data_IF_035775158946
#
_entry.id   IF_035775158946
#
_cell.length_a   1.000
_cell.length_b   1.000
_cell.length_c   1.000
_cell.angle_alpha   90.00
_cell.angle_beta   90.00
_cell.angle_gamma   90.00
#
_symmetry.space_group_name_H-M   'P 1'
#
loop_
_entity.id
_entity.type
_entity.pdbx_description
1 polymer ?
#
# COMPACT_ATOMS: atom_id res chain seq x y z
N UNK A 1 40.97 23.60 -45.25
CA UNK A 1 40.72 22.00 -44.14
C UNK A 1 39.86 22.47 -43.46
N UNK A 2 38.48 21.76 -43.66
CA UNK A 2 37.39 22.22 -42.56
C UNK A 2 36.81 21.26 -41.72
N UNK A 3 36.64 21.96 -40.48
CA UNK A 3 35.83 20.87 -39.07
C UNK A 3 35.02 20.46 -39.40
N UNK A 4 34.69 19.36 -38.96
CA UNK A 4 33.08 18.42 -39.37
C UNK A 4 32.38 19.19 -38.25
N UNK A 5 31.48 19.99 -37.81
CA UNK A 5 30.77 20.17 -36.97
C UNK A 5 29.83 18.64 -36.35
N UNK A 6 29.53 17.62 -35.60
CA UNK A 6 29.06 16.73 -35.34
C UNK A 6 28.59 17.34 -34.08
N UNK A 7 26.62 17.23 -34.84
CA UNK A 7 25.47 17.29 -33.93
C UNK A 7 25.38 15.99 -33.05
N UNK A 8 25.36 16.28 -32.00
CA UNK A 8 24.75 15.36 -31.24
C UNK A 8 23.34 15.49 -30.86
N UNK A 9 22.42 14.48 -31.57
CA UNK A 9 21.01 14.48 -30.94
C UNK A 9 20.80 14.04 -29.88
N UNK A 10 20.34 14.46 -28.51
CA UNK A 10 20.18 13.92 -27.11
C UNK A 10 18.70 13.36 -27.63
N UNK A 11 19.26 12.19 -27.63
CA UNK A 11 18.00 11.16 -27.32
C UNK A 11 17.46 11.75 -26.33
N UNK A 12 16.23 12.22 -26.23
CA UNK A 12 15.15 12.80 -25.14
C UNK A 12 14.80 10.82 -24.64
N UNK A 13 15.36 10.39 -23.61
CA UNK A 13 14.58 9.14 -22.88
C UNK A 13 13.60 9.50 -22.09
N UNK A 14 12.48 9.08 -22.98
CA UNK A 14 10.68 9.03 -22.75
C UNK A 14 10.68 8.19 -21.09
N UNK A 15 10.62 9.04 -20.08
CA UNK A 15 10.19 7.99 -19.22
C UNK A 15 9.01 7.60 -19.10
N UNK A 16 9.15 5.75 -19.10
CA UNK A 16 7.89 5.11 -19.37
C UNK A 16 7.33 5.93 -17.88
N UNK A 17 5.96 6.69 -18.81
CA UNK A 17 4.75 6.87 -17.40
C UNK A 17 4.80 4.93 -17.53
N UNK A 18 4.84 4.80 -16.15
CA UNK A 18 4.35 3.64 -15.46
C UNK A 18 2.64 4.00 -15.44
N UNK A 19 2.00 3.47 -16.23
CA UNK A 19 0.53 3.82 -15.98
C UNK A 19 0.00 3.35 -14.65
N UNK A 20 0.40 3.48 -13.54
CA UNK A 20 -0.54 3.20 -12.33
C UNK A 20 -1.64 2.27 -12.25
N UNK A 21 -1.79 1.12 -12.93
CA UNK A 21 -3.37 0.68 -13.16
C UNK A 21 -4.26 1.13 -11.75
N UNK A 22 -5.08 2.13 -11.89
CA UNK A 22 -6.16 2.58 -10.64
C UNK A 22 -6.55 1.11 -10.35
N UNK A 23 -6.24 0.46 -9.32
CA UNK A 23 -7.32 -0.56 -8.73
C UNK A 23 -8.13 0.04 -7.86
N UNK A 24 -9.32 0.04 -8.89
CA UNK A 24 -10.74 0.19 -7.99
C UNK A 24 -11.36 -0.76 -7.51
N UNK A 25 -11.15 -0.71 -6.11
CA UNK A 25 -12.07 -1.61 -5.25
C UNK A 25 -13.28 -1.46 -5.19
N UNK A 26 -14.53 -2.48 -5.22
CA UNK A 26 -16.08 -2.35 -4.51
C UNK A 26 -15.67 -2.91 -3.21
N UNK A 27 -16.96 -2.34 -2.79
CA UNK A 27 -17.54 -2.64 -1.33
C UNK A 27 -18.11 -4.44 -1.54
N UNK A 28 -17.41 -4.73 -0.44
CA UNK A 28 -17.83 -6.35 -0.74
C UNK A 28 -16.72 -7.41 -1.01
N UNK A 29 -15.82 -7.01 -2.20
CA UNK A 29 -14.65 -7.48 -2.76
C UNK A 29 -13.86 -8.03 -1.41
N UNK A 30 -13.72 -9.68 -1.76
CA UNK A 30 -12.56 -10.71 -0.90
C UNK A 30 -11.60 -10.37 -1.40
N UNK A 31 -10.29 -10.35 -0.41
CA UNK A 31 -8.83 -10.26 -1.20
C UNK A 31 -8.35 -11.11 0.14
N UNK A 32 -7.50 -12.43 -0.72
CA UNK A 32 -6.81 -12.98 0.05
C UNK A 32 -5.10 -12.50 -0.04
N UNK A 33 -4.80 -12.31 1.39
CA UNK A 33 -3.05 -12.10 1.53
C UNK A 33 -2.18 -12.60 0.65
N UNK A 34 -1.07 -12.20 -0.19
CA UNK A 34 -0.33 -13.76 -0.71
C UNK A 34 0.85 -13.48 0.24
N UNK A 35 0.83 -12.09 1.19
CA UNK A 35 2.05 -11.92 1.70
C UNK A 35 2.30 -12.57 3.36
N UNK A 36 2.96 -13.33 4.24
CA UNK A 36 3.03 -13.38 5.10
C UNK A 36 3.79 -12.16 5.79
N UNK A 37 3.66 -11.50 6.94
CA UNK A 37 4.11 -10.12 7.56
C UNK A 37 5.12 -10.72 8.90
N UNK A 38 6.54 -10.16 8.98
CA UNK A 38 7.15 -10.56 9.92
C UNK A 38 7.62 -8.84 10.91
N UNK A 39 7.55 -9.55 11.68
CA UNK A 39 8.56 -8.12 12.64
C UNK A 39 9.73 -7.84 11.94
N UNK A 40 10.53 -8.55 11.64
CA UNK A 40 11.31 -8.09 11.01
C UNK A 40 11.66 -7.58 9.49
N UNK A 41 10.45 -7.97 8.97
CA UNK A 41 10.66 -7.35 7.35
C UNK A 41 9.94 -6.26 7.54
N UNK A 42 10.79 -5.21 6.70
CA UNK A 42 10.02 -3.75 6.40
C UNK A 42 8.70 -3.76 5.57
N UNK A 43 8.46 -4.98 4.40
CA UNK A 43 7.45 -5.01 3.69
C UNK A 43 6.18 -5.81 4.30
N UNK A 44 6.18 -5.40 6.19
CA UNK A 44 4.77 -6.73 6.36
C UNK A 44 3.73 -5.67 6.19
N UNK A 45 3.07 -6.28 5.53
CA UNK A 45 1.73 -6.13 5.54
C UNK A 45 0.64 -6.40 7.03
N UNK A 46 -0.12 -5.18 6.97
CA UNK A 46 -0.51 -4.95 8.24
C UNK A 46 -2.13 -4.39 8.11
N UNK A 47 -2.88 -4.51 8.76
CA UNK A 47 -4.26 -3.89 9.54
C UNK A 47 -4.15 -2.54 10.79
N UNK A 48 -4.41 -2.25 10.53
CA UNK A 48 -5.04 -1.01 11.52
C UNK A 48 -5.79 -0.65 12.20
N UNK A 49 -5.64 -0.69 13.73
CA UNK A 49 -7.05 -0.55 14.12
C UNK A 49 -7.78 0.45 14.05
N UNK A 50 -6.85 2.16 14.23
CA UNK A 50 -7.36 3.27 13.19
C UNK A 50 -7.23 4.01 11.83
N UNK A 51 -8.07 4.23 11.08
CA UNK A 51 -7.83 5.33 10.00
C UNK A 51 -6.62 5.94 10.07
N UNK A 52 -6.91 7.01 10.98
CA UNK A 52 -5.70 7.84 10.94
C UNK A 52 -4.05 7.11 10.81
N UNK A 53 -3.82 6.26 11.50
CA UNK A 53 -2.85 5.17 11.68
C UNK A 53 -2.42 4.92 10.45
N UNK A 54 -3.59 4.04 9.57
CA UNK A 54 -2.95 3.37 7.82
C UNK A 54 -2.69 4.76 7.14
N UNK A 55 -3.82 5.76 7.49
CA UNK A 55 -3.14 6.89 6.46
C UNK A 55 -1.79 7.75 6.48
N UNK A 56 -1.72 8.34 8.18
CA UNK A 56 -0.14 8.66 8.07
C UNK A 56 1.06 7.76 7.74
N UNK A 57 0.87 6.35 8.02
CA UNK A 57 1.95 5.43 7.44
C UNK A 57 2.08 5.22 5.61
N UNK A 58 0.90 5.81 5.04
CA UNK A 58 1.04 5.73 3.78
C UNK A 58 1.03 7.26 3.49
N UNK A 59 0.97 8.20 4.45
CA UNK A 59 1.39 9.90 3.87
C UNK A 59 3.44 9.62 4.20
N UNK A 60 3.92 9.07 4.98
CA UNK A 60 5.34 8.87 5.49
C UNK A 60 5.87 7.62 3.96
N UNK A 61 5.30 6.81 3.97
CA UNK A 61 6.07 5.50 2.88
C UNK A 61 6.15 6.79 1.93
N UNK A 62 4.70 7.71 0.97
CA UNK A 62 4.81 8.27 -0.26
C UNK A 62 5.88 9.70 -0.24
N UNK A 63 6.08 10.47 1.17
CA UNK A 63 6.74 11.54 1.48
C UNK A 63 7.97 11.31 2.02
N UNK A 64 7.83 10.08 2.48
CA UNK A 64 9.46 10.25 3.55
C UNK A 64 9.15 10.64 4.70
N UNK A 65 8.29 11.31 5.12
CA UNK A 65 8.42 12.03 6.30
C UNK A 65 8.42 11.31 7.36
N UNK A 66 8.72 10.06 7.93
CA UNK A 66 8.80 9.08 9.10
C UNK A 66 9.05 9.73 10.35
N UNK A 67 9.05 10.78 10.44
CA UNK A 67 8.75 11.95 11.78
C UNK A 67 8.26 12.61 12.83
N UNK A 68 7.46 12.68 11.50
CA UNK A 68 6.25 13.60 11.71
C UNK A 68 4.59 12.94 11.81
N UNK A 69 4.87 11.10 11.23
CA UNK A 69 3.72 10.96 11.20
C UNK A 69 3.60 9.50 11.11
N UNK A 70 4.46 8.91 11.34
CA UNK A 70 4.54 6.94 10.97
C UNK A 70 5.52 6.07 12.52
N UNK A 71 5.04 6.77 13.73
CA UNK A 71 5.09 5.34 14.56
C UNK A 71 3.99 4.87 15.18
N UNK A 72 3.38 4.39 14.57
CA UNK A 72 2.29 2.95 15.08
C UNK A 72 3.05 1.84 15.93
N UNK A 73 2.49 2.02 17.30
CA UNK A 73 2.32 0.68 18.54
C UNK A 73 2.39 -0.60 17.44
N UNK A 74 3.38 -1.71 17.23
CA UNK A 74 2.66 -3.02 17.53
C UNK A 74 1.85 -3.39 17.77
N UNK A 75 1.59 -2.87 19.20
CA UNK A 75 0.65 -3.75 19.73
C UNK A 75 -0.83 -3.13 18.58
N UNK A 76 -1.01 -2.06 18.16
CA UNK A 76 -1.88 -1.05 17.58
C UNK A 76 -2.35 -1.38 16.45
N UNK A 77 -1.67 -2.68 16.04
CA UNK A 77 -1.84 -3.21 14.29
C UNK A 77 -2.17 -5.14 14.76
N UNK A 78 -2.91 -5.26 13.68
CA UNK A 78 -3.08 -6.92 13.10
C UNK A 78 -2.41 -7.70 12.01
N UNK A 79 -0.85 -8.13 12.65
CA UNK A 79 -0.45 -9.06 11.78
C UNK A 79 -1.19 -10.26 11.02
N UNK A 80 -0.95 -10.00 9.55
CA UNK A 80 -1.91 -10.97 8.81
C UNK A 80 -0.91 -11.96 8.29
N UNK A 81 -1.60 -13.26 8.45
CA UNK A 81 -0.48 -14.65 8.17
C UNK A 81 -0.80 -14.63 6.69
N UNK A 82 -0.03 -15.21 6.20
CA UNK A 82 -0.14 -15.66 4.46
C UNK A 82 -1.56 -16.47 4.42
N UNK A 83 -2.43 -16.25 3.73
CA UNK A 83 -3.75 -16.55 3.47
C UNK A 83 -4.67 -16.21 4.09
N UNK A 84 -4.81 -15.19 4.86
CA UNK A 84 -5.48 -14.48 5.60
C UNK A 84 -6.67 -13.49 4.49
N UNK A 85 -7.67 -13.55 4.97
CA UNK A 85 -8.82 -12.92 4.26
C UNK A 85 -9.58 -12.06 4.55
N UNK A 86 -9.71 -10.59 3.55
CA UNK A 86 -9.63 -9.77 4.22
C UNK A 86 -11.15 -9.29 3.10
N UNK A 87 -11.93 -8.71 3.68
CA UNK A 87 -13.32 -8.03 2.64
C UNK A 87 -13.63 -6.76 2.90
N UNK A 88 -13.25 -5.74 1.60
CA UNK A 88 -13.46 -4.22 1.46
C UNK A 88 -14.74 -4.22 2.13
N UNK A 89 -14.85 -3.27 2.95
CA UNK A 89 -16.42 -2.48 3.67
C UNK A 89 -16.65 -0.98 2.52
N UNK A 90 -15.23 -0.44 2.81
CA UNK A 90 -15.62 0.90 2.47
C UNK A 90 -14.25 1.85 1.74
N UNK A 91 -14.48 2.58 1.00
CA UNK A 91 -13.06 3.59 1.15
C UNK A 91 -12.70 4.65 1.70
N UNK A 92 -11.97 5.29 2.01
CA UNK A 92 -11.68 6.41 3.18
C UNK A 92 -10.44 7.73 2.39
N UNK A 93 -10.16 8.15 3.28
CA UNK A 93 -8.77 9.63 2.61
C UNK A 93 -8.82 9.13 1.01
N UNK A 94 -9.84 9.25 0.26
CA UNK A 94 -9.56 9.21 -1.40
C UNK A 94 -8.83 8.29 -1.63
N UNK A 95 -9.45 7.05 -1.31
CA UNK A 95 -8.88 5.80 -1.78
C UNK A 95 -7.68 5.54 -1.43
N UNK A 96 -7.07 5.83 -0.37
CA UNK A 96 -5.94 5.77 -0.12
C UNK A 96 -5.34 4.77 1.01
N UNK A 97 -7.15 5.13 1.94
CA UNK A 97 -6.58 3.55 2.62
C UNK A 97 -8.21 3.01 2.67
N UNK A 98 -8.68 1.78 2.76
CA UNK A 98 -9.95 1.23 3.19
C UNK A 98 -10.52 0.28 4.04
N UNK A 99 -11.38 0.66 4.73
CA UNK A 99 -12.29 0.46 5.76
C UNK A 99 -12.08 -1.64 5.39
N UNK A 100 -11.96 -2.68 5.89
CA UNK A 100 -12.34 -3.61 5.65
C UNK A 100 -12.84 -4.83 7.13
N UNK A 101 -13.09 -5.91 6.77
CA UNK A 101 -13.51 -7.23 7.57
C UNK A 101 -12.62 -7.96 7.47
N UNK A 102 -11.91 -8.50 8.78
CA UNK A 102 -11.22 -9.97 8.39
C UNK A 102 -11.98 -10.92 8.72
N UNK A 103 -11.91 -11.76 7.85
CA UNK A 103 -12.56 -12.99 7.41
C UNK A 103 -11.99 -14.38 8.19
N UNK A 104 -10.55 -14.26 8.77
CA UNK A 104 -9.83 -15.09 8.85
C UNK A 104 -8.86 -15.07 9.92
N UNK A 105 -8.28 -15.94 10.41
CA UNK A 105 -7.35 -15.77 11.54
C UNK A 105 -8.24 -15.70 12.93
N UNK A 106 -7.23 -15.20 14.01
CA UNK A 106 -7.42 -14.86 15.38
C UNK A 106 -8.40 -13.93 15.18
N UNK A 107 -8.39 -12.47 15.14
CA UNK A 107 -8.95 -11.27 15.43
C UNK A 107 -10.16 -11.40 14.00
N UNK A 108 -10.38 -12.64 13.77
CA UNK A 108 -11.57 -12.47 12.21
C UNK A 108 -13.08 -11.96 12.93
N UNK A 109 -14.16 -11.58 12.14
CA UNK A 109 -15.20 -10.64 12.39
C UNK A 109 -14.76 -9.03 12.82
N UNK A 110 -13.52 -8.51 12.77
CA UNK A 110 -13.35 -7.42 13.65
C UNK A 110 -13.07 -6.81 12.29
N UNK A 111 -13.54 -5.36 12.30
CA UNK A 111 -13.37 -4.06 11.49
C UNK A 111 -11.90 -3.62 11.66
N UNK A 112 -10.96 -2.72 10.81
CA UNK A 112 -9.85 -2.93 10.23
C UNK A 112 -9.79 -1.71 9.18
N UNK A 113 -8.59 -1.21 9.27
CA UNK A 113 -8.00 -0.48 8.07
C UNK A 113 -6.41 -0.74 7.39
N UNK A 114 -6.54 -0.79 6.24
CA UNK A 114 -5.49 -1.09 5.17
C UNK A 114 -5.32 0.30 4.50
N UNK A 115 -3.82 -0.27 3.97
CA UNK A 115 -3.57 0.82 2.55
C UNK A 115 -3.75 0.22 1.20
N UNK A 116 -4.31 0.93 0.58
CA UNK A 116 -4.59 0.52 -0.77
C UNK A 116 -3.71 -0.30 -1.17
N UNK A 117 -1.98 0.17 -1.12
CA UNK A 117 -1.44 -0.47 -1.89
C UNK A 117 -0.75 -2.03 -1.47
N UNK A 118 -1.07 -1.81 0.02
CA UNK A 118 -0.65 -3.26 0.90
C UNK A 118 -2.04 -4.26 0.64
N UNK A 119 -3.39 -4.12 -0.03
CA UNK A 119 -4.27 -5.00 -0.60
C UNK A 119 -2.98 -5.81 -1.63
N UNK A 120 -3.30 -7.18 -1.85
CA UNK A 120 -2.89 -8.21 -2.97
C UNK A 120 -2.92 -7.84 -4.25
N UNK A 121 -3.63 -6.59 -4.59
CA UNK A 121 -3.93 -6.31 -5.95
C UNK A 121 -2.06 -5.78 -7.03
N UNK A 122 -1.33 -5.74 -6.10
CA UNK A 122 -0.43 -5.10 -6.64
C UNK A 122 0.37 -6.52 -6.98
N UNK A 123 -0.31 -7.17 -8.20
CA UNK A 123 0.57 -8.27 -9.07
C UNK A 123 0.08 -8.17 -10.36
#
# INVERSE_FOLDING_TARGET
MMKKLLIFIALINISDISASKEIVFNEGDQWVLEARSNRLSSDSKVLYHMPSDAYHTYYAREFGDWDTFSIVDSRDIERLSKGDVIQIIKSEYNEKVYKVKLLSGFNKNRNFYVIAEDTGANK
#
